data_IF_774387294175
#
_entry.id   IF_774387294175
#
_cell.length_a   1.000
_cell.length_b   1.000
_cell.length_c   1.000
_cell.angle_alpha   90.00
_cell.angle_beta   90.00
_cell.angle_gamma   90.00
#
_symmetry.space_group_name_H-M   'P 1'
#
loop_
_entity.id
_entity.type
_entity.pdbx_description
1 polymer ?
#
# COMPACT_ATOMS: atom_id res chain seq x y z
N UNK A 1 -13.09 15.53 -4.78
CA UNK A 1 -11.58 14.71 -4.78
C UNK A 1 -10.85 15.43 -4.52
N UNK A 2 -9.85 15.17 -3.67
CA UNK A 2 -8.80 15.90 -3.86
C UNK A 2 -7.56 15.67 -5.07
N UNK A 3 -6.73 16.65 -5.39
CA UNK A 3 -5.50 16.14 -6.35
C UNK A 3 -4.83 14.99 -5.98
N UNK A 4 -4.95 14.39 -4.89
CA UNK A 4 -3.89 13.74 -3.83
C UNK A 4 -4.52 12.54 -4.24
N UNK A 5 -5.74 12.19 -3.72
CA UNK A 5 -6.52 11.12 -4.03
C UNK A 5 -6.67 10.82 -5.58
N UNK A 6 -6.92 11.91 -6.29
CA UNK A 6 -7.14 11.42 -7.66
C UNK A 6 -5.58 10.50 -7.73
N UNK A 7 -4.80 11.05 -7.69
CA UNK A 7 -2.88 10.54 -8.21
C UNK A 7 -2.80 9.14 -7.82
N UNK A 8 -3.56 9.10 -6.26
CA UNK A 8 -3.06 8.07 -5.57
C UNK A 8 -4.33 6.56 -5.99
N UNK A 9 -5.35 7.00 -6.29
CA UNK A 9 -6.50 5.96 -7.13
C UNK A 9 -5.73 5.46 -8.58
N UNK A 10 -5.18 6.78 -9.19
CA UNK A 10 -4.77 6.51 -10.60
C UNK A 10 -3.33 5.63 -10.44
N UNK A 11 -2.56 5.67 -9.66
CA UNK A 11 -1.52 5.10 -9.15
C UNK A 11 -1.95 3.50 -8.44
N UNK A 12 -3.24 3.22 -8.06
CA UNK A 12 -3.32 1.76 -7.70
C UNK A 12 -4.26 1.01 -9.24
N UNK A 13 -5.02 1.79 -9.74
CA UNK A 13 -5.42 1.40 -11.18
C UNK A 13 -4.14 0.71 -12.19
N UNK A 14 -2.87 1.66 -11.81
CA UNK A 14 -1.88 0.97 -12.91
C UNK A 14 -1.03 -0.30 -11.76
N UNK A 15 -1.13 -0.37 -10.55
CA UNK A 15 -0.34 -1.17 -9.97
C UNK A 15 -1.52 -2.48 -10.09
N UNK A 16 -2.44 -2.72 -10.09
CA UNK A 16 -3.49 -3.47 -9.98
C UNK A 16 -3.66 -4.43 -12.00
N UNK A 17 -3.24 -3.29 -12.59
CA UNK A 17 -3.30 -4.11 -14.11
C UNK A 17 -1.58 -4.56 -14.21
N UNK A 18 -0.66 -4.19 -13.45
CA UNK A 18 0.66 -5.16 -13.44
C UNK A 18 -0.04 -6.57 -12.77
N UNK A 19 -0.78 -6.69 -11.62
CA UNK A 19 -1.25 -7.94 -10.72
C UNK A 19 -2.40 -8.87 -12.27
N UNK A 20 -2.97 -7.88 -12.81
CA UNK A 20 -3.61 -8.63 -14.09
C UNK A 20 -2.49 -9.74 -15.20
N UNK A 21 -1.84 -8.61 -15.71
CA UNK A 21 -0.87 -8.91 -16.91
C UNK A 21 -0.02 -9.85 -16.95
N UNK A 22 0.38 -9.86 -15.73
CA UNK A 22 1.68 -10.48 -15.06
C UNK A 22 1.88 -12.04 -14.44
N UNK A 23 2.11 -13.06 -15.07
CA UNK A 23 1.71 -14.54 -14.21
C UNK A 23 2.55 -14.86 -12.68
N UNK A 24 2.38 -15.12 -11.59
CA UNK A 24 1.90 -15.29 -10.38
C UNK A 24 3.79 -15.51 -10.50
N UNK A 25 4.68 -16.07 -11.24
CA UNK A 25 5.69 -16.08 -11.31
C UNK A 25 6.50 -14.95 -11.18
N UNK A 26 5.88 -14.14 -12.31
CA UNK A 26 6.57 -12.87 -12.84
C UNK A 26 6.56 -12.06 -11.79
N UNK A 27 5.47 -11.99 -10.62
CA UNK A 27 5.32 -11.31 -9.33
C UNK A 27 5.95 -11.44 -8.80
N UNK A 28 6.32 -12.69 -8.27
CA UNK A 28 7.21 -13.45 -7.25
C UNK A 28 8.75 -13.17 -7.35
N UNK A 29 9.23 -13.32 -8.79
CA UNK A 29 10.69 -13.46 -9.40
C UNK A 29 11.45 -12.00 -8.53
N UNK A 30 11.98 -12.53 -8.08
CA UNK A 30 13.19 -11.61 -7.43
C UNK A 30 14.71 -11.54 -8.33
N UNK A 31 14.93 -10.17 -8.89
CA UNK A 31 15.73 -9.99 -9.66
C UNK A 31 17.59 -10.29 -9.21
N UNK A 32 18.30 -10.87 -10.12
CA UNK A 32 19.65 -11.03 -9.64
C UNK A 32 19.94 -9.49 -8.89
N UNK A 33 20.37 -8.95 -7.70
CA UNK A 33 21.06 -8.37 -7.43
C UNK A 33 20.14 -7.70 -6.33
N UNK A 34 18.98 -8.40 -6.17
CA UNK A 34 17.58 -7.06 -6.05
C UNK A 34 17.24 -8.08 -4.88
N UNK A 35 16.97 -7.58 -3.64
CA UNK A 35 16.14 -8.07 -2.29
C UNK A 35 14.48 -8.15 -2.08
N UNK A 36 13.84 -7.33 -3.27
CA UNK A 36 12.64 -7.34 -3.48
C UNK A 36 12.06 -8.01 -4.98
N UNK A 37 10.53 -8.04 -4.85
CA UNK A 37 9.78 -8.34 -5.98
C UNK A 37 9.19 -7.64 -6.29
N UNK A 38 8.03 -7.22 -7.36
CA UNK A 38 7.14 -6.35 -8.22
C UNK A 38 5.70 -6.99 -6.93
N UNK A 39 5.47 -8.25 -6.59
CA UNK A 39 4.15 -8.05 -5.60
C UNK A 39 4.50 -7.20 -4.40
N UNK A 40 5.54 -7.48 -3.49
CA UNK A 40 6.36 -7.33 -2.72
C UNK A 40 6.33 -5.50 -2.51
N UNK A 41 6.94 -4.84 -3.18
CA UNK A 41 6.56 -3.47 -4.14
C UNK A 41 5.25 -2.95 -3.40
N UNK A 42 4.19 -3.91 -4.24
CA UNK A 42 2.80 -3.49 -4.65
C UNK A 42 2.31 -3.51 -3.25
N UNK A 43 2.46 -4.66 -2.06
CA UNK A 43 1.90 -4.82 -0.69
C UNK A 43 2.10 -3.77 -0.21
N UNK A 44 3.59 -3.14 0.01
CA UNK A 44 4.43 -2.19 0.48
C UNK A 44 4.21 -0.69 0.85
N UNK A 45 3.21 -0.36 -0.96
CA UNK A 45 2.58 0.74 -1.34
C UNK A 45 1.57 0.77 -0.38
N UNK A 46 0.82 -0.30 -0.05
CA UNK A 46 -0.40 -0.06 0.40
C UNK A 46 0.04 0.16 2.25
N UNK A 47 0.75 -0.72 2.83
CA UNK A 47 1.38 -0.47 3.78
C UNK A 47 1.90 0.85 4.39
N UNK A 48 2.66 1.54 3.79
CA UNK A 48 3.39 2.97 3.85
C UNK A 48 1.81 4.04 3.81
N UNK A 49 1.11 4.02 2.76
CA UNK A 49 0.02 5.12 2.43
C UNK A 49 -0.84 4.54 3.86
N UNK A 50 -1.18 3.46 4.36
CA UNK A 50 -2.31 3.14 5.61
C UNK A 50 -1.36 3.84 6.76
N UNK A 51 -0.01 3.83 6.91
CA UNK A 51 0.33 3.77 8.09
C UNK A 51 0.74 5.33 8.23
N UNK A 52 1.31 6.12 7.24
CA UNK A 52 1.22 7.71 6.53
C UNK A 52 -0.02 8.18 7.51
N UNK A 53 -1.08 7.68 6.51
CA UNK A 53 -2.34 8.47 7.12
C UNK A 53 -2.93 8.27 8.55
N UNK A 54 -2.98 6.73 8.87
CA UNK A 54 -3.60 6.67 10.04
C UNK A 54 -2.44 6.53 11.60
N UNK A 55 -1.41 6.08 11.09
CA UNK A 55 -0.79 5.84 12.70
C UNK A 55 -0.63 7.45 13.16
N UNK A 56 -0.05 8.51 12.00
CA UNK A 56 0.28 10.15 12.40
C UNK A 56 -1.11 10.44 12.58
N UNK A 57 -2.05 10.42 13.03
CA UNK A 57 -3.19 10.93 12.95
C UNK A 57 -3.70 10.67 14.48
N UNK A 58 -3.00 9.39 14.94
CA UNK A 58 -3.16 8.57 15.91
C UNK A 58 -4.52 7.33 15.62
N UNK A 59 -4.97 6.44 14.95
CA UNK A 59 -5.84 6.09 14.66
C UNK A 59 -5.12 4.48 13.83
N UNK A 60 -5.66 3.62 14.15
CA UNK A 60 -5.44 1.98 13.62
C UNK A 60 -5.76 2.42 12.07
N UNK A 61 -4.44 1.78 11.55
CA UNK A 61 -4.56 1.35 9.85
C UNK A 61 -6.03 0.58 10.04
N UNK A 62 -6.67 0.22 8.56
CA UNK A 62 -7.14 -0.38 7.98
C UNK A 62 -6.70 -1.89 7.48
N UNK A 63 -5.59 -2.29 8.15
CA UNK A 63 -4.61 -3.07 7.68
C UNK A 63 -4.38 -4.09 9.01
N UNK A 64 -4.29 -5.45 8.65
CA UNK A 64 -4.13 -6.54 9.83
C UNK A 64 -2.74 -5.98 10.09
N UNK A 65 -2.12 -6.74 11.03
CA UNK A 65 -1.11 -6.47 11.46
C UNK A 65 0.02 -7.85 10.80
N UNK A 66 -0.74 -8.86 10.23
CA UNK A 66 -0.55 -9.94 9.59
C UNK A 66 0.41 -9.88 8.57
N UNK A 67 -0.94 -8.85 7.95
CA UNK A 67 -0.48 -8.11 6.75
C UNK A 67 0.57 -7.09 6.63
N UNK A 68 0.63 -6.30 7.57
CA UNK A 68 1.59 -5.23 7.60
C UNK A 68 2.96 -5.37 8.08
N UNK A 69 3.43 -6.40 8.60
CA UNK A 69 4.74 -7.71 9.41
C UNK A 69 5.05 -7.84 7.75
N UNK A 70 3.95 -8.00 6.84
CA UNK A 70 4.75 -8.85 5.80
C UNK A 70 5.20 -7.92 4.74
N UNK A 71 5.44 -6.71 4.50
CA UNK A 71 5.47 -5.53 3.44
C UNK A 71 6.13 -4.41 4.40
N UNK A 72 5.93 -4.18 5.28
CA UNK A 72 6.88 -3.23 5.96
C UNK A 72 7.95 -2.59 5.52
N UNK A 73 7.99 -2.00 5.55
CA UNK A 73 9.59 -1.11 4.94
C UNK A 73 10.77 -2.03 6.16
N UNK A 74 11.88 -2.74 5.29
CA UNK A 74 12.75 -3.31 6.02
C UNK A 74 12.61 -4.98 5.59
N UNK A 75 11.25 -5.30 5.46
CA UNK A 75 11.02 -6.76 5.39
C UNK A 75 11.69 -6.92 3.80
N UNK A 76 11.48 -8.46 3.47
CA UNK A 76 12.20 -8.96 2.36
C UNK A 76 11.09 -9.79 2.28
N UNK A 77 10.59 -10.30 1.35
CA UNK A 77 9.77 -11.63 0.21
C UNK A 77 10.66 -12.52 0.10
N UNK A 78 9.98 -14.05 0.26
CA UNK A 78 10.59 -15.18 -0.21
C UNK A 78 10.46 -15.86 -1.57
N UNK A 79 9.98 -15.31 -2.21
CA UNK A 79 9.48 -15.75 -3.64
C UNK A 79 8.52 -16.17 -3.36
N UNK A 80 7.52 -16.23 -2.64
CA UNK A 80 6.98 -17.82 -2.99
C UNK A 80 5.01 -17.36 -2.36
N UNK A 81 4.80 -15.89 -2.54
CA UNK A 81 3.71 -15.32 -2.26
C UNK A 81 2.67 -15.97 -3.25
N UNK A 82 1.52 -16.17 -2.54
CA UNK A 82 0.79 -17.30 -3.20
C UNK A 82 -0.74 -16.76 -3.50
N UNK A 83 -1.33 -17.33 -5.05
CA UNK A 83 -2.41 -16.64 -5.47
C UNK A 83 -3.62 -15.82 -4.36
N UNK A 84 -3.81 -16.79 -3.71
CA UNK A 84 -4.76 -15.59 -2.71
C UNK A 84 -3.99 -14.85 -1.73
N UNK A 85 -2.67 -14.74 -1.55
CA UNK A 85 -1.62 -13.20 -1.23
C UNK A 85 -2.22 -12.34 -2.31
N UNK A 86 -1.71 -12.45 -3.38
CA UNK A 86 -1.76 -11.00 -4.71
C UNK A 86 -3.36 -11.30 -4.74
N UNK A 87 -4.44 -12.12 -4.45
CA UNK A 87 -5.63 -11.56 -4.85
C UNK A 87 -6.29 -10.57 -3.88
N UNK A 88 -5.68 -10.50 -2.14
CA UNK A 88 -5.99 -9.79 -0.86
C UNK A 88 -5.23 -8.85 -1.82
N UNK A 89 -3.79 -8.61 -1.44
CA UNK A 89 -3.57 -7.26 -2.23
C UNK A 89 -4.18 -6.17 -3.29
N UNK A 90 -4.76 -6.86 -4.39
CA UNK A 90 -5.41 -6.33 -5.08
C UNK A 90 -6.70 -5.58 -4.90
N UNK A 91 -7.08 -6.68 -3.91
CA UNK A 91 -8.67 -6.06 -2.96
C UNK A 91 -8.15 -4.52 -2.38
N UNK A 92 -7.51 -5.23 -1.66
CA UNK A 92 -6.52 -4.19 -0.59
C UNK A 92 -6.04 -2.72 -1.64
N UNK A 93 -5.31 -2.89 -2.31
CA UNK A 93 -5.37 -1.38 -3.10
C UNK A 93 -6.62 -0.23 -3.98
N UNK A 94 -8.08 -0.88 -3.68
CA UNK A 94 -8.56 -0.45 -3.89
C UNK A 94 -9.60 -0.10 -2.58
N UNK A 95 -9.79 -0.99 -1.70
CA UNK A 95 -10.61 -0.80 -0.59
C UNK A 95 -10.15 0.23 0.47
N UNK A 96 -8.51 0.21 0.55
CA UNK A 96 -8.06 1.27 1.60
C UNK A 96 -7.75 2.17 1.02
N UNK A 97 -8.19 2.63 -0.49
CA UNK A 97 -7.70 4.02 -0.61
C UNK A 97 -9.02 4.59 -0.78
N UNK A 98 -10.35 3.79 -1.14
CA UNK A 98 -11.79 4.32 -1.18
C UNK A 98 -11.84 4.74 0.64
N UNK A 99 -11.83 3.93 1.63
CA UNK A 99 -12.06 3.85 2.91
C UNK A 99 -11.45 4.96 3.10
N UNK A 100 -9.91 5.20 3.39
CA UNK A 100 -8.90 6.31 3.89
C UNK A 100 -10.08 7.83 3.22
N UNK A 101 -10.41 7.70 1.40
CA UNK A 101 -10.95 9.15 1.14
C UNK A 101 -12.42 9.36 1.95
N UNK A 102 -13.12 8.61 2.42
CA UNK A 102 -14.61 8.78 3.33
C UNK A 102 -13.54 9.24 5.04
N UNK A 103 -12.58 8.56 5.47
CA UNK A 103 -12.59 8.91 6.52
C UNK A 103 -11.80 10.11 6.71
N UNK A 104 -10.94 10.34 5.56
CA UNK A 104 -10.45 11.85 5.52
C UNK A 104 -12.23 13.27 5.36
N UNK A 105 -12.50 13.11 4.51
CA UNK A 105 -14.38 13.64 4.61
C UNK A 105 -14.86 13.91 5.53
N UNK A 106 -14.58 12.48 6.48
CA UNK A 106 -15.59 13.27 7.71
C UNK A 106 -14.84 13.58 9.18
N UNK A 107 -13.13 14.19 8.70
CA UNK A 107 -12.29 14.62 9.92
C UNK A 107 -11.60 13.62 10.62
N UNK A 108 -11.85 12.34 9.91
CA UNK A 108 -11.29 11.31 11.18
C UNK A 108 -9.41 11.68 11.53
N UNK A 109 -8.88 12.27 10.31
CA UNK A 109 -7.51 12.73 10.62
C UNK A 109 -6.98 14.01 10.66
N UNK A 110 -7.91 14.77 11.53
CA UNK A 110 -8.28 16.31 11.56
C UNK A 110 -6.87 16.35 13.07
N UNK A 111 -6.47 15.43 13.71
CA UNK A 111 -5.69 15.55 14.65
C UNK A 111 -4.66 15.02 14.36
N UNK A 112 -4.23 15.06 12.95
CA UNK A 112 -2.73 14.66 12.10
C UNK A 112 -1.87 15.80 12.97
N UNK A 113 -0.85 14.59 13.34
CA UNK A 113 0.66 15.26 13.75
C UNK A 113 1.43 15.73 12.32
N UNK A 114 1.32 16.32 12.09
CA UNK A 114 2.48 17.32 10.87
C UNK A 114 3.38 16.82 10.66
N UNK A 115 3.78 15.88 10.17
CA UNK A 115 5.28 15.12 9.63
C UNK A 115 5.57 15.27 8.59
N UNK A 116 6.40 15.64 7.79
CA UNK A 116 7.23 15.35 6.44
C UNK A 116 8.07 14.16 6.09
N UNK A 117 7.58 13.61 5.12
CA UNK A 117 8.56 12.43 5.10
C UNK A 117 9.78 12.84 4.15
N UNK A 118 10.35 12.00 3.92
CA UNK A 118 11.77 12.18 3.22
C UNK A 118 12.16 13.43 2.22
N UNK A 119 10.62 13.30 1.25
CA UNK A 119 10.56 13.88 0.46
C UNK A 119 9.23 15.33 0.28
N UNK A 120 9.20 15.63 1.90
CA UNK A 120 8.68 16.73 2.02
C UNK A 120 7.30 16.63 2.14
N UNK A 121 6.28 15.38 1.63
CA UNK A 121 5.11 14.85 1.36
C UNK A 121 4.28 15.15 2.63
N UNK A 122 3.26 15.46 2.27
CA UNK A 122 2.32 15.67 3.95
C UNK A 122 0.95 14.52 3.60
N UNK A 123 0.72 14.10 4.18
CA UNK A 123 -0.93 12.94 3.80
C UNK A 123 -2.06 13.03 4.65
#
# INVERSE_FOLDING_TARGET
MNTIFKSIKRSREIYASYIENYTLEQLNLIPDGLRNNLIWNIGHIVVSQQRLAYLLSGNETLLTEEFTNKYVNGTIPDGKTTQEEVDEIKRLLFSTIDQTILDYEIGKFDNYTETQTRTGFLL
#
